data_IF_336978442700
#
_entry.id   IF_336978442700
#
_cell.length_a   1.000
_cell.length_b   1.000
_cell.length_c   1.000
_cell.angle_alpha   90.00
_cell.angle_beta   90.00
_cell.angle_gamma   90.00
#
_symmetry.space_group_name_H-M   'P 1'
#
loop_
_entity.id
_entity.type
_entity.pdbx_description
1 polymer ?
#
# COMPACT_ATOMS: atom_id res chain seq x y z
N UNK A 1 4.10 -1.30 -3.51
CA UNK A 1 3.38 -2.53 -4.60
C UNK A 1 3.78 -0.93 -5.75
N UNK A 2 3.73 -2.26 -7.21
CA UNK A 2 3.94 -1.72 -8.28
C UNK A 2 3.08 -0.65 -8.82
N UNK A 3 1.98 -0.73 -8.36
CA UNK A 3 0.62 0.73 -8.86
C UNK A 3 1.08 1.73 -8.23
N UNK A 4 1.46 1.44 -6.69
CA UNK A 4 1.66 2.61 -5.94
C UNK A 4 3.18 3.36 -6.60
N UNK A 5 4.20 2.40 -7.21
CA UNK A 5 5.36 2.78 -7.75
C UNK A 5 5.21 3.74 -8.80
N UNK A 6 4.23 3.06 -9.87
CA UNK A 6 3.77 4.28 -11.12
C UNK A 6 3.07 5.18 -10.90
N UNK A 7 2.34 5.73 -9.70
CA UNK A 7 1.40 6.63 -8.71
C UNK A 7 2.65 7.47 -8.82
N UNK A 8 3.30 6.93 -8.05
CA UNK A 8 5.18 7.98 -7.37
C UNK A 8 5.63 8.70 -8.51
N UNK A 9 5.76 7.94 -9.32
CA UNK A 9 6.56 8.16 -10.91
C UNK A 9 5.73 9.73 -11.72
N UNK A 10 4.72 9.12 -11.72
CA UNK A 10 3.72 10.19 -12.06
C UNK A 10 3.89 11.62 -11.94
N UNK A 11 3.65 11.41 -9.96
CA UNK A 11 3.72 12.57 -9.39
C UNK A 11 4.84 12.71 -8.96
N UNK A 12 6.36 12.37 -9.60
CA UNK A 12 7.49 13.09 -9.23
C UNK A 12 7.59 14.35 -8.85
N UNK A 13 8.03 15.10 -8.43
CA UNK A 13 8.51 16.30 -8.21
C UNK A 13 9.58 16.89 -9.02
N UNK A 14 9.49 18.17 -9.95
CA UNK A 14 9.94 18.32 -10.48
C UNK A 14 9.83 18.53 -11.99
N UNK A 15 8.47 18.04 -12.03
CA UNK A 15 7.92 18.01 -13.20
C UNK A 15 6.65 19.17 -13.31
N UNK A 16 6.02 20.08 -14.12
CA UNK A 16 5.07 21.23 -13.94
C UNK A 16 3.84 20.33 -13.42
N UNK A 17 3.58 21.36 -12.46
CA UNK A 17 2.28 20.59 -11.71
C UNK A 17 1.00 20.29 -12.52
N UNK A 18 0.72 21.32 -13.45
CA UNK A 18 -0.28 21.05 -14.73
C UNK A 18 -0.19 19.40 -15.26
N UNK A 19 1.20 18.72 -15.66
CA UNK A 19 1.53 17.19 -16.19
C UNK A 19 1.23 16.45 -15.14
N UNK A 20 1.56 16.73 -13.75
CA UNK A 20 1.36 15.82 -12.82
C UNK A 20 0.03 15.70 -12.30
N UNK A 21 -1.03 16.72 -12.88
CA UNK A 21 -2.62 16.52 -12.68
C UNK A 21 -3.22 15.96 -13.57
N UNK A 22 -3.09 15.90 -15.44
CA UNK A 22 -3.83 15.09 -16.24
C UNK A 22 -2.81 13.68 -16.23
N UNK A 23 -2.06 13.23 -15.42
CA UNK A 23 -1.68 11.75 -15.57
C UNK A 23 -2.21 11.28 -14.45
N UNK A 24 -2.68 12.01 -13.50
CA UNK A 24 -3.05 11.60 -11.89
C UNK A 24 -4.84 11.32 -12.82
N UNK A 25 -5.40 12.56 -13.33
CA UNK A 25 -6.98 12.66 -13.73
C UNK A 25 -7.02 11.40 -14.58
N UNK A 26 -5.98 11.24 -15.43
CA UNK A 26 -5.94 9.93 -16.62
C UNK A 26 -6.17 8.39 -15.92
N UNK A 27 -5.47 8.74 -15.07
CA UNK A 27 -5.66 7.07 -13.67
C UNK A 27 -6.87 7.41 -13.21
N UNK A 28 -7.51 7.93 -12.53
CA UNK A 28 -8.69 8.20 -12.09
C UNK A 28 -9.73 8.01 -12.85
N UNK A 29 -10.17 8.72 -14.01
CA UNK A 29 -10.57 8.48 -14.61
C UNK A 29 -10.74 6.74 -15.59
N UNK A 30 -9.65 6.22 -15.93
CA UNK A 30 -9.67 4.89 -15.95
C UNK A 30 -9.97 3.98 -15.14
N UNK A 31 -10.08 3.88 -13.65
CA UNK A 31 -10.28 3.13 -12.95
C UNK A 31 -11.89 3.71 -12.47
N UNK A 32 -12.59 4.66 -12.62
CA UNK A 32 -13.91 5.15 -12.72
C UNK A 32 -14.59 3.84 -13.91
N UNK A 33 -13.95 3.09 -14.79
CA UNK A 33 -14.35 2.14 -15.74
C UNK A 33 -14.14 1.38 -15.31
N UNK A 34 -15.01 -0.16 -15.81
CA UNK A 34 -14.93 -1.47 -15.70
C UNK A 34 -13.52 -2.17 -16.20
N UNK A 35 -12.93 -2.83 -15.53
CA UNK A 35 -11.49 -3.15 -16.25
C UNK A 35 -11.98 -3.86 -17.72
N UNK A 36 -12.88 -3.85 -18.46
CA UNK A 36 -13.47 -4.35 -19.62
C UNK A 36 -13.26 -3.31 -20.52
N UNK A 37 -13.40 -2.27 -19.93
CA UNK A 37 -13.00 -1.06 -21.40
C UNK A 37 -11.66 -0.78 -21.24
N UNK A 38 -10.59 -0.97 -19.77
CA UNK A 38 -9.69 -0.29 -20.23
C UNK A 38 -8.63 -0.50 -21.42
N UNK A 39 -7.95 0.43 -21.57
CA UNK A 39 -7.22 0.46 -22.62
C UNK A 39 -5.95 -0.75 -22.60
N UNK A 40 -5.78 -1.39 -24.01
CA UNK A 40 -4.64 -3.08 -23.67
C UNK A 40 -3.73 -2.87 -23.97
N UNK A 41 -3.33 -0.80 -24.27
CA UNK A 41 -1.45 -0.69 -24.12
C UNK A 41 -1.25 -0.16 -23.26
N UNK A 42 -1.69 -0.59 -21.73
CA UNK A 42 -0.73 0.10 -20.78
C UNK A 42 -1.15 -1.23 -19.76
N UNK A 43 0.49 -2.26 -19.72
CA UNK A 43 0.26 -3.20 -19.04
C UNK A 43 -0.09 -3.34 -17.94
N UNK A 44 0.34 -2.62 -16.98
CA UNK A 44 -0.37 -2.36 -15.71
C UNK A 44 -1.52 -2.25 -15.44
N UNK A 45 -2.43 -1.74 -16.13
CA UNK A 45 -4.20 -2.00 -16.39
C UNK A 45 -4.21 -3.73 -16.46
N UNK A 46 -3.39 -4.53 -17.36
CA UNK A 46 -3.77 -6.18 -17.72
C UNK A 46 -3.73 -6.47 -16.41
N UNK A 47 -2.70 -5.93 -15.56
CA UNK A 47 -2.45 -7.06 -14.32
C UNK A 47 -3.58 -6.59 -13.16
N UNK A 48 -3.96 -5.44 -12.97
CA UNK A 48 -5.10 -4.64 -12.05
C UNK A 48 -6.35 -5.34 -12.60
N UNK A 49 -6.59 -5.90 -13.36
CA UNK A 49 -8.20 -6.60 -14.11
C UNK A 49 -8.83 -7.56 -12.85
N UNK A 50 -7.86 -8.21 -11.84
CA UNK A 50 -8.39 -8.47 -10.64
C UNK A 50 -8.55 -7.57 -9.22
N UNK A 51 -8.24 -6.71 -9.68
CA UNK A 51 -8.92 -5.75 -9.07
C UNK A 51 -10.19 -4.72 -9.52
N UNK A 52 -10.80 -5.73 -10.35
CA UNK A 52 -12.09 -5.00 -10.96
C UNK A 52 -13.46 -4.67 -9.84
N UNK A 53 -13.36 -5.62 -8.55
CA UNK A 53 -14.22 -5.43 -7.70
C UNK A 53 -13.96 -4.37 -6.68
N UNK A 54 -12.67 -4.20 -6.60
CA UNK A 54 -12.09 -3.31 -5.25
C UNK A 54 -11.61 -2.03 -6.73
N UNK A 55 -11.68 -1.66 -7.01
CA UNK A 55 -11.31 -0.30 -8.42
C UNK A 55 -11.17 0.93 -7.33
N UNK A 56 -12.61 0.95 -6.60
CA UNK A 56 -12.57 2.40 -5.55
C UNK A 56 -11.28 2.45 -4.55
N UNK A 57 -10.40 1.41 -3.63
CA UNK A 57 -9.42 1.01 -3.32
C UNK A 57 -8.09 1.16 -4.15
N UNK A 58 -8.03 1.53 -5.59
CA UNK A 58 -7.25 1.86 -6.03
C UNK A 58 -7.01 3.59 -6.81
N UNK A 59 -8.85 3.60 -7.03
CA UNK A 59 -8.55 5.19 -7.03
C UNK A 59 -8.76 6.23 -6.22
N UNK A 60 -8.65 5.53 -4.55
CA UNK A 60 -8.01 6.31 -3.43
C UNK A 60 -6.60 5.77 -3.05
N UNK A 61 -5.92 5.62 -3.98
CA UNK A 61 -4.75 5.42 -4.23
C UNK A 61 -3.89 6.97 -4.95
N UNK A 62 -5.18 6.98 -6.27
CA UNK A 62 -5.08 8.41 -6.79
C UNK A 62 -4.79 9.10 -6.33
N UNK A 63 -6.07 9.55 -5.50
CA UNK A 63 -6.39 10.44 -4.82
C UNK A 63 -5.50 10.76 -3.85
N UNK A 64 -4.87 9.92 -2.96
CA UNK A 64 -3.66 10.11 -2.10
C UNK A 64 -2.57 10.82 -2.47
N UNK A 65 -2.28 10.13 -3.57
CA UNK A 65 -1.28 10.69 -4.27
C UNK A 65 -1.46 12.29 -4.84
N UNK A 66 -2.44 12.45 -5.30
CA UNK A 66 -3.04 13.92 -5.81
C UNK A 66 -2.59 14.60 -4.46
N UNK A 67 -3.54 14.28 -2.80
CA UNK A 67 -3.18 15.14 -2.21
C UNK A 67 -1.77 15.18 -1.40
N UNK A 68 -0.67 14.07 -1.72
CA UNK A 68 0.20 14.00 -1.57
C UNK A 68 0.98 15.48 -1.94
N UNK A 69 0.71 15.99 -3.59
CA UNK A 69 1.03 16.94 -4.69
C UNK A 69 0.93 18.30 -4.08
N UNK A 70 -0.15 18.33 -3.70
CA UNK A 70 -1.37 19.60 -4.21
C UNK A 70 -1.63 19.81 -2.22
N UNK A 71 -1.71 19.16 -1.67
CA UNK A 71 -2.33 19.00 -0.18
C UNK A 71 -0.70 19.10 0.95
N UNK A 72 -1.42 19.81 1.75
CA UNK A 72 -0.95 19.97 3.02
C UNK A 72 -0.73 19.13 4.47
N UNK A 73 -1.25 18.00 4.11
CA UNK A 73 -2.07 16.78 5.25
C UNK A 73 -0.95 15.98 5.04
N UNK A 74 0.73 16.13 4.88
CA UNK A 74 1.78 15.54 5.39
C UNK A 74 1.67 13.98 4.84
N UNK A 75 0.49 13.67 3.68
CA UNK A 75 0.65 12.23 3.41
C UNK A 75 -0.50 11.64 3.55
N UNK A 76 -1.32 11.89 4.66
CA UNK A 76 -2.21 11.07 5.48
C UNK A 76 -3.24 10.72 4.95
N UNK A 77 -3.70 11.20 3.54
CA UNK A 77 -4.41 10.91 2.69
C UNK A 77 -3.90 9.75 1.96
N UNK A 78 -2.62 9.23 1.47
CA UNK A 78 -2.20 8.55 1.06
C UNK A 78 -1.69 7.61 1.73
N UNK A 79 -1.01 7.73 3.09
CA UNK A 79 -0.90 6.58 4.45
C UNK A 79 -2.57 5.99 4.37
N UNK A 80 -3.88 6.51 4.31
CA UNK A 80 -4.79 5.75 4.79
C UNK A 80 -5.20 5.12 3.01
N UNK A 81 -5.26 5.60 2.24
CA UNK A 81 -5.51 4.64 0.80
C UNK A 81 -4.68 3.41 0.79
N UNK A 82 -2.88 3.08 0.92
CA UNK A 82 -2.39 2.28 1.10
C UNK A 82 -2.99 1.56 2.19
N UNK A 83 -3.28 1.27 3.41
CA UNK A 83 -4.17 0.49 4.58
C UNK A 83 -5.23 -0.04 3.33
N UNK A 84 -6.02 1.31 2.94
CA UNK A 84 -6.87 0.73 2.39
C UNK A 84 -7.06 -0.68 1.08
N UNK A 85 -6.21 -0.27 0.65
CA UNK A 85 -5.21 -1.35 -1.08
C UNK A 85 -4.98 -2.58 -0.19
N UNK A 86 -4.04 -2.07 1.15
CA UNK A 86 -3.98 -3.62 1.87
C UNK A 86 -5.52 -4.50 1.84
N UNK A 87 -6.37 -3.78 2.65
CA UNK A 87 -7.81 -4.11 3.42
C UNK A 87 -8.79 -5.09 2.17
N UNK A 88 -8.30 -4.61 0.67
CA UNK A 88 -9.38 -4.75 -0.70
C UNK A 88 -7.98 -6.03 -1.02
N UNK A 89 -6.60 -5.94 -1.03
CA UNK A 89 -6.11 -7.27 -1.37
C UNK A 89 -6.04 -7.98 -0.38
N UNK A 90 -6.51 -7.58 0.99
CA UNK A 90 -7.00 -9.11 2.04
C UNK A 90 -8.37 -10.38 1.42
N UNK A 91 -9.08 -8.65 1.08
CA UNK A 91 -10.36 -9.63 0.12
C UNK A 91 -10.50 -9.84 -0.97
N UNK A 92 -9.53 -9.73 -2.23
CA UNK A 92 -9.34 -10.45 -3.02
C UNK A 92 -8.47 -11.79 -2.81
N UNK A 93 -7.52 -12.09 -1.68
CA UNK A 93 -7.39 -13.29 -1.45
C UNK A 93 -8.09 -13.64 -0.67
N UNK A 94 -9.33 -13.67 -0.12
CA UNK A 94 -9.99 -14.42 0.60
C UNK A 94 -9.89 -14.58 1.77
N UNK A 95 -8.96 -13.76 2.11
CA UNK A 95 -8.73 -13.43 3.65
C UNK A 95 -9.26 -12.87 4.67
N UNK A 96 -9.68 -13.16 5.82
CA UNK A 96 -10.77 -12.87 6.98
C UNK A 96 -10.54 -11.82 7.50
N UNK A 97 -11.11 -11.07 7.03
CA UNK A 97 -11.62 -9.56 7.09
C UNK A 97 -11.42 -9.34 9.11
N UNK A 98 -10.11 -8.80 9.46
CA UNK A 98 -10.80 -8.45 11.44
C UNK A 98 -9.60 -7.03 11.53
N UNK A 99 -10.82 -6.68 12.73
CA UNK A 99 -10.65 -5.10 12.64
C UNK A 99 -8.62 -5.19 13.16
N UNK A 100 -7.85 -6.24 13.83
CA UNK A 100 -6.34 -6.29 13.37
C UNK A 100 -5.56 -6.22 12.50
N UNK A 101 -6.33 -6.51 11.35
CA UNK A 101 -5.62 -6.53 9.79
C UNK A 101 -5.83 -4.90 9.61
N UNK A 102 -7.22 -4.23 9.90
CA UNK A 102 -7.26 -2.63 9.30
C UNK A 102 -5.95 -1.78 10.44
N UNK A 103 -6.30 -2.14 11.64
CA UNK A 103 -4.96 -0.92 12.51
C UNK A 103 -3.30 -1.81 11.77
N UNK A 104 -3.16 -2.89 11.42
CA UNK A 104 -1.87 -3.50 10.77
C UNK A 104 -1.46 -2.97 10.03
N UNK A 105 -2.82 -2.83 8.66
CA UNK A 105 -2.66 -2.32 7.50
C UNK A 105 -2.30 -0.35 7.67
N UNK A 106 -3.06 0.11 8.17
CA UNK A 106 -2.76 1.70 9.19
C UNK A 106 -1.26 1.77 8.96
N UNK A 107 -1.17 1.08 10.31
CA UNK A 107 0.46 1.30 10.97
C UNK A 107 1.30 1.26 10.48
N UNK A 108 1.20 0.16 9.32
CA UNK A 108 2.04 0.11 8.44
C UNK A 108 2.28 0.84 7.02
N UNK A 109 1.13 1.18 7.11
CA UNK A 109 1.36 2.60 5.63
C UNK A 109 1.33 3.82 6.26
N UNK A 110 1.21 4.22 7.64
CA UNK A 110 2.21 5.26 8.34
C UNK A 110 3.43 5.15 9.12
N UNK A 111 4.14 3.85 8.75
CA UNK A 111 5.04 3.65 8.78
C UNK A 111 5.79 3.57 10.25
N UNK A 112 4.55 3.00 10.63
CA UNK A 112 4.77 2.83 12.34
C UNK A 112 4.59 1.41 12.13
N UNK A 113 5.68 0.31 13.25
CA UNK A 113 6.42 -1.25 13.12
C UNK A 113 4.81 -1.98 12.79
N UNK A 114 4.91 -3.21 12.39
CA UNK A 114 3.90 -3.88 12.68
C UNK A 114 3.47 -4.74 13.96
N UNK A 115 4.61 -5.02 15.02
CA UNK A 115 4.81 -5.39 15.76
C UNK A 115 3.88 -4.93 17.10
N UNK A 116 3.21 -3.99 16.86
CA UNK A 116 2.39 -3.58 18.24
C UNK A 116 1.26 -4.49 18.01
N UNK A 117 0.48 -5.02 16.84
CA UNK A 117 -0.62 -5.61 16.89
C UNK A 117 -0.44 -7.47 17.12
N UNK A 118 -1.30 -7.93 17.60
CA UNK A 118 -1.61 -9.33 17.57
C UNK A 118 -2.00 -9.73 16.27
N UNK A 119 -1.33 -9.76 14.99
CA UNK A 119 -1.86 -10.52 13.55
C UNK A 119 -1.88 -11.88 13.64
N UNK A 120 -3.03 -12.24 12.93
CA UNK A 120 -3.43 -13.82 13.00
C UNK A 120 -2.00 -14.70 12.52
N UNK A 121 -2.43 -16.00 13.31
CA UNK A 121 -1.12 -16.77 13.32
C UNK A 121 -0.35 -16.88 11.66
N UNK A 122 -1.17 -16.81 10.64
CA UNK A 122 -0.76 -17.00 9.22
C UNK A 122 -0.28 -15.72 8.77
N UNK A 123 -0.29 -14.53 9.54
CA UNK A 123 0.17 -13.01 9.05
C UNK A 123 1.64 -12.71 9.66
N UNK A 124 1.81 -13.64 10.87
CA UNK A 124 3.40 -13.28 11.61
C UNK A 124 4.36 -13.66 10.88
N UNK A 125 4.60 -14.36 10.03
CA UNK A 125 5.78 -14.02 8.87
C UNK A 125 6.01 -12.87 8.69
N UNK A 126 5.12 -11.96 8.26
CA UNK A 126 5.05 -10.56 7.87
C UNK A 126 5.21 -9.56 8.82
N UNK A 127 5.64 -9.61 10.34
CA UNK A 127 5.91 -9.05 11.28
C UNK A 127 7.63 -9.30 11.33
N UNK A 128 7.58 -10.82 10.82
CA UNK A 128 9.98 -10.75 10.71
C UNK A 128 10.61 -9.95 9.59
N UNK A 129 9.70 -10.04 8.49
CA UNK A 129 9.97 -9.23 7.65
C UNK A 129 10.02 -8.04 7.56
N UNK A 130 9.04 -7.32 8.17
CA UNK A 130 8.99 -5.96 8.17
C UNK A 130 10.22 -5.46 10.03
N UNK A 131 10.28 -6.35 10.31
CA UNK A 131 11.31 -6.36 11.65
C UNK A 131 12.97 -6.04 10.43
N UNK A 132 13.14 -7.42 9.64
CA UNK A 132 14.69 -6.92 8.74
C UNK A 132 14.24 -5.83 8.09
N UNK A 133 13.55 -5.49 7.19
CA UNK A 133 13.37 -3.77 6.09
C UNK A 133 14.12 -2.94 7.23
N UNK A 134 13.10 -2.67 8.41
CA UNK A 134 13.19 -2.08 9.45
C UNK A 134 14.76 -1.32 9.93
N UNK A 135 15.48 -3.26 10.24
CA UNK A 135 16.68 -3.17 11.16
C UNK A 135 18.07 -2.50 9.99
N UNK A 136 17.89 -2.50 8.64
CA UNK A 136 18.57 -1.16 7.87
C UNK A 136 19.98 -1.99 7.85
N UNK A 137 21.26 -1.60 8.18
CA UNK A 137 22.68 -1.83 8.37
C UNK A 137 23.05 -2.53 9.65
N UNK A 138 21.73 -2.47 10.69
CA UNK A 138 21.93 -3.16 11.75
C UNK A 138 22.87 -4.37 12.23
N UNK A 139 23.57 -4.56 12.78
CA UNK A 139 24.59 -5.68 13.19
C UNK A 139 23.77 -7.28 12.82
N UNK A 140 23.94 -8.49 11.83
CA UNK A 140 23.24 -9.81 11.67
C UNK A 140 22.67 -10.36 12.64
N UNK A 141 23.88 -10.30 14.02
CA UNK A 141 23.25 -11.07 15.55
C UNK A 141 22.50 -10.21 16.01
N UNK A 142 22.17 -9.01 16.24
CA UNK A 142 20.68 -8.04 16.79
C UNK A 142 19.91 -8.11 16.02
N UNK A 143 19.73 -8.48 14.92
CA UNK A 143 18.40 -8.42 13.87
C UNK A 143 18.03 -9.83 14.30
N UNK A 144 18.62 -10.90 14.31
CA UNK A 144 18.25 -12.59 14.61
C UNK A 144 17.80 -12.40 16.04
N UNK A 145 18.35 -11.96 17.01
CA UNK A 145 18.01 -11.59 18.69
C UNK A 145 16.33 -11.31 18.26
N UNK A 146 16.35 -10.14 17.52
CA UNK A 146 14.95 -9.05 17.61
C UNK A 146 13.95 -10.03 17.00
N UNK A 147 14.60 -11.16 15.32
CA UNK A 147 13.15 -11.59 15.27
C UNK A 147 13.12 -13.06 16.11
N UNK A 148 14.18 -13.59 16.63
CA UNK A 148 13.53 -14.31 17.74
C UNK A 148 12.74 -14.43 19.37
N UNK A 149 13.16 -12.95 19.23
CA UNK A 149 12.29 -12.28 20.58
C UNK A 149 10.50 -11.92 20.04
N UNK A 150 10.48 -11.76 18.91
CA UNK A 150 9.18 -11.48 18.16
C UNK A 150 8.58 -12.97 17.70
N UNK A 151 9.24 -14.11 17.18
CA UNK A 151 8.86 -14.97 16.55
C UNK A 151 8.06 -16.08 17.67
N UNK A 152 9.33 -16.16 19.04
CA UNK A 152 9.12 -16.89 20.44
C UNK A 152 8.06 -16.30 21.65
N UNK A 153 7.72 -14.94 21.21
CA UNK A 153 7.15 -14.46 22.64
C UNK A 153 5.58 -13.97 22.60
N UNK A 154 5.31 -14.26 21.29
CA UNK A 154 4.23 -13.94 20.67
C UNK A 154 2.34 -13.58 21.79
N UNK A 155 2.85 -12.36 21.86
CA UNK A 155 2.17 -11.74 22.77
C UNK A 155 1.41 -10.16 21.92
#
# INVERSE_FOLDING_TARGET
>A
MAFDRRLADAARAGREPIMIQLRLAWWRDRLAEPATAWPRGEPLLGLLIAWDAERAALGALVDGWEAQVVGEDGGTALDRARAQAIVALARLAQVAETPALATAAADWAEGRGLGANRLPRALRPLVLLDHFERAGTAAPWRVMLGAVRKGWLGR
#
